data_IF_279435089048
#
_entry.id   IF_279435089048
#
_cell.length_a   1.000
_cell.length_b   1.000
_cell.length_c   1.000
_cell.angle_alpha   90.00
_cell.angle_beta   90.00
_cell.angle_gamma   90.00
#
_symmetry.space_group_name_H-M   'P 1'
#
loop_
_entity.id
_entity.type
_entity.pdbx_description
1 polymer ?
#
# COMPACT_ATOMS: atom_id res chain seq x y z
N UNK A 1 13.67 6.20 -14.73
CA UNK A 1 12.36 6.20 -13.64
C UNK A 1 11.15 5.62 -14.16
N UNK A 2 10.43 5.10 -14.05
CA UNK A 2 9.29 4.18 -14.00
C UNK A 2 8.06 5.78 -13.58
N UNK A 3 6.82 5.79 -14.88
CA UNK A 3 6.19 6.96 -15.03
C UNK A 3 5.73 6.50 -13.47
N UNK A 4 5.26 7.80 -13.13
CA UNK A 4 4.58 8.10 -11.60
C UNK A 4 3.07 7.20 -12.03
N UNK A 5 2.22 7.28 -13.28
CA UNK A 5 1.09 6.68 -13.41
C UNK A 5 0.93 5.01 -13.02
N UNK A 6 2.62 4.28 -13.88
CA UNK A 6 2.51 2.99 -13.57
C UNK A 6 2.82 2.44 -11.75
N UNK A 7 3.41 3.70 -10.95
CA UNK A 7 3.49 3.39 -9.94
C UNK A 7 2.48 3.43 -9.10
N UNK A 8 1.58 4.59 -9.09
CA UNK A 8 0.35 4.61 -8.25
C UNK A 8 -0.68 3.20 -8.70
N UNK A 9 -0.99 2.93 -10.35
CA UNK A 9 -1.12 1.70 -10.58
C UNK A 9 -0.49 0.52 -9.78
N UNK A 10 0.43 0.39 -9.70
CA UNK A 10 1.47 -0.46 -8.71
C UNK A 10 0.57 -0.26 -7.16
N UNK A 11 0.66 0.79 -6.51
CA UNK A 11 0.16 0.83 -5.29
C UNK A 11 -1.61 0.49 -5.19
N UNK A 12 -2.13 1.09 -6.22
CA UNK A 12 -4.13 1.02 -6.06
C UNK A 12 -3.52 -0.80 -6.24
N UNK A 13 -3.11 -1.14 -6.85
CA UNK A 13 -3.30 -3.12 -7.18
C UNK A 13 -2.63 -3.60 -5.91
N UNK A 14 -1.66 -3.31 -5.19
CA UNK A 14 -1.35 -3.96 -3.98
C UNK A 14 -2.50 -3.39 -2.74
N UNK A 15 -3.11 -2.56 -2.58
CA UNK A 15 -4.23 -1.76 -1.69
C UNK A 15 -5.56 -3.11 -1.95
N UNK A 16 -5.93 -3.13 -3.30
CA UNK A 16 -6.69 -4.46 -4.05
C UNK A 16 -6.27 -5.39 -3.32
N UNK A 17 -5.65 -6.25 -3.68
CA UNK A 17 -4.88 -7.08 -2.82
C UNK A 17 -4.92 -7.60 -1.94
N UNK A 18 -4.24 -6.50 -1.05
CA UNK A 18 -4.88 -6.55 0.63
C UNK A 18 -6.05 -6.62 1.23
N UNK A 19 -6.53 -6.13 0.56
CA UNK A 19 -8.56 -6.48 0.70
C UNK A 19 -8.72 -7.31 0.35
N UNK A 20 -8.46 -8.04 -1.07
CA UNK A 20 -8.98 -9.63 -1.23
C UNK A 20 -8.09 -10.54 -0.34
N UNK A 21 -7.31 -10.21 0.29
CA UNK A 21 -6.81 -11.51 0.89
C UNK A 21 -7.55 -11.55 2.30
N UNK A 22 -7.75 -10.21 2.59
CA UNK A 22 -8.10 -10.20 3.99
C UNK A 22 -9.71 -10.24 4.37
N UNK A 23 -10.53 -10.32 3.11
CA UNK A 23 -11.95 -10.50 2.89
C UNK A 23 -12.71 -12.07 4.18
N UNK A 24 -13.39 -11.72 4.95
CA UNK A 24 -13.74 -12.73 5.72
C UNK A 24 -12.61 -13.17 6.91
N UNK A 25 -11.44 -12.59 6.87
CA UNK A 25 -10.30 -13.00 7.53
C UNK A 25 -10.54 -12.11 9.14
N UNK A 26 -10.29 -12.24 10.20
CA UNK A 26 -10.50 -11.90 11.01
C UNK A 26 -8.96 -11.64 12.26
N UNK A 27 -8.54 -10.76 13.11
CA UNK A 27 -7.13 -10.30 13.34
C UNK A 27 -6.49 -12.00 13.68
N UNK A 28 -7.74 -12.54 14.38
CA UNK A 28 -7.08 -14.17 15.09
C UNK A 28 -6.51 -15.13 14.56
N UNK A 29 -7.11 -15.26 13.29
CA UNK A 29 -6.64 -15.96 11.85
C UNK A 29 -5.28 -15.49 11.25
N UNK A 30 -5.77 -14.21 11.08
CA UNK A 30 -4.40 -13.56 10.35
C UNK A 30 -3.04 -13.62 11.36
N UNK A 31 -3.28 -13.56 12.78
CA UNK A 31 -2.35 -14.12 13.80
C UNK A 31 -1.52 -15.01 13.59
N UNK A 32 -2.17 -16.07 12.90
CA UNK A 32 -2.07 -17.59 12.99
C UNK A 32 -1.83 -17.87 11.86
N UNK A 33 -1.76 -17.93 10.51
CA UNK A 33 -1.81 -17.94 8.74
C UNK A 33 -0.58 -17.20 8.51
N UNK A 34 0.39 -18.09 7.93
CA UNK A 34 1.70 -17.10 8.21
C UNK A 34 1.69 -17.15 6.33
N UNK A 35 0.97 -17.66 5.70
CA UNK A 35 0.57 -17.77 4.03
C UNK A 35 0.10 -16.22 4.10
N UNK A 36 -1.27 -16.21 4.96
CA UNK A 36 -1.70 -14.33 4.79
C UNK A 36 -0.92 -13.32 5.11
N UNK A 37 -0.20 -13.62 6.44
CA UNK A 37 0.69 -12.78 6.96
C UNK A 37 2.13 -12.15 5.79
N UNK A 38 2.61 -13.33 4.97
CA UNK A 38 3.38 -12.96 4.08
C UNK A 38 2.81 -12.37 2.48
N UNK A 39 1.71 -12.87 2.62
CA UNK A 39 0.93 -12.48 0.73
C UNK A 39 0.86 -10.06 1.63
N UNK A 40 0.26 -10.23 2.43
CA UNK A 40 -0.25 -8.97 3.40
C UNK A 40 1.13 -8.01 2.90
N UNK A 41 2.33 -8.94 3.65
CA UNK A 41 3.44 -8.34 3.61
C UNK A 41 4.41 -7.91 2.94
N UNK A 42 4.33 -8.66 1.68
CA UNK A 42 4.49 -8.51 0.52
C UNK A 42 3.58 -7.48 -0.29
N UNK A 43 2.54 -7.31 -0.07
CA UNK A 43 2.24 -6.07 -0.75
C UNK A 43 2.32 -4.86 -0.15
N UNK A 44 2.47 -4.89 1.17
CA UNK A 44 2.67 -3.66 1.94
C UNK A 44 4.10 -3.41 1.66
N UNK A 45 4.79 -4.02 1.28
CA UNK A 45 6.60 -3.70 0.62
C UNK A 45 6.47 -3.30 -0.68
N UNK A 46 5.49 -3.14 -1.52
CA UNK A 46 5.25 -2.74 -3.11
C UNK A 46 4.96 -1.54 -2.59
N UNK A 47 3.29 -1.33 -1.82
CA UNK A 47 3.24 0.00 -1.87
C UNK A 47 4.46 0.99 -1.20
N UNK A 48 5.25 0.55 -0.07
CA UNK A 48 6.49 1.36 0.29
C UNK A 48 7.40 2.00 -0.59
N UNK A 49 7.90 0.73 -1.71
CA UNK A 49 8.90 1.15 -2.15
C UNK A 49 7.83 1.73 -3.83
N UNK A 50 6.77 1.54 -4.10
CA UNK A 50 6.41 2.30 -5.13
C UNK A 50 6.46 3.88 -4.70
N UNK A 51 5.35 3.85 -3.58
CA UNK A 51 5.44 5.55 -3.00
C UNK A 51 6.52 5.92 -2.51
N UNK A 52 7.63 5.24 -2.42
CA UNK A 52 9.02 6.19 -2.64
C UNK A 52 9.68 6.37 -3.58
N UNK A 53 9.45 6.33 -4.76
CA UNK A 53 9.74 6.33 -6.26
C UNK A 53 9.07 7.20 -7.13
N UNK A 54 7.99 7.71 -6.55
CA UNK A 54 6.57 8.48 -7.01
C UNK A 54 7.60 9.65 -7.31
N UNK A 55 7.01 10.76 -7.58
CA UNK A 55 8.13 12.19 -8.30
C UNK A 55 7.61 12.67 -7.14
N UNK A 56 9.30 14.11 -6.57
CA UNK A 56 8.30 14.61 -5.85
C UNK A 56 7.36 15.72 -6.24
N UNK A 57 6.99 16.46 -7.44
CA UNK A 57 6.54 16.97 -7.41
C UNK A 57 5.12 16.42 -7.69
N UNK A 58 4.79 15.27 -7.71
CA UNK A 58 3.07 14.27 -7.80
C UNK A 58 3.11 14.69 -6.27
N UNK A 59 3.64 14.24 -5.05
CA UNK A 59 3.70 14.12 -3.84
C UNK A 59 3.31 15.66 -3.15
N UNK A 60 4.27 16.87 -4.05
CA UNK A 60 3.46 18.03 -3.46
C UNK A 60 2.25 18.23 -4.18
N UNK A 61 1.72 18.16 -5.22
CA UNK A 61 0.53 18.17 -5.67
C UNK A 61 -0.70 17.58 -5.41
N UNK A 62 -0.53 16.22 -4.44
CA UNK A 62 -1.56 15.59 -3.93
C UNK A 62 -0.74 15.11 -2.40
N UNK A 63 -0.85 16.29 -1.35
CA UNK A 63 -0.41 16.09 -0.18
C UNK A 63 -1.41 15.52 0.96
N UNK A 64 -2.93 15.07 0.48
CA UNK A 64 -3.59 14.11 1.25
C UNK A 64 -3.19 13.08 1.51
N UNK A 65 -2.18 12.23 0.04
CA UNK A 65 -2.01 10.82 0.13
C UNK A 65 -0.49 10.97 1.57
N UNK A 66 -0.54 10.50 2.49
CA UNK A 66 -0.07 10.14 3.46
C UNK A 66 1.64 9.67 3.18
N UNK A 67 2.07 10.37 2.32
CA UNK A 67 3.32 9.89 1.04
C UNK A 67 4.63 9.44 2.07
N UNK A 68 4.82 9.80 3.14
CA UNK A 68 5.98 9.58 3.93
C UNK A 68 5.67 8.40 5.51
N UNK A 69 4.40 7.95 5.28
CA UNK A 69 3.81 6.65 5.77
C UNK A 69 3.91 5.93 5.06
N UNK A 70 3.40 6.62 4.01
CA UNK A 70 3.67 5.27 2.64
C UNK A 70 4.80 4.64 2.74
N UNK A 71 5.87 5.89 2.17
CA UNK A 71 7.25 5.41 2.18
C UNK A 71 7.88 4.53 3.41
N UNK A 72 7.70 5.07 4.70
CA UNK A 72 7.83 3.91 6.00
C UNK A 72 7.84 2.52 6.09
N UNK A 73 6.50 2.42 5.71
CA UNK A 73 6.23 0.94 5.07
C UNK A 73 7.11 0.05 4.94
N UNK A 74 8.27 0.33 3.96
CA UNK A 74 9.47 -0.12 3.74
C UNK A 74 10.26 -0.58 4.42
N UNK A 75 10.44 0.71 4.92
CA UNK A 75 11.26 0.42 6.61
C UNK A 75 10.84 -0.14 7.64
N UNK A 76 9.74 -0.49 7.84
CA UNK A 76 8.97 -1.29 8.80
C UNK A 76 9.65 -3.01 8.62
N UNK A 77 9.08 -3.00 7.49
CA UNK A 77 9.40 -4.50 6.92
C UNK A 77 10.63 -4.89 6.61
N UNK A 78 11.68 -3.77 6.07
CA UNK A 78 12.75 -4.42 6.06
C UNK A 78 14.01 -4.50 7.02
N UNK A 79 13.74 -3.88 8.13
CA UNK A 79 14.41 -3.35 9.71
C UNK A 79 14.44 -4.27 10.42
N UNK A 80 12.67 -4.48 10.35
CA UNK A 80 12.74 -5.45 11.25
C UNK A 80 12.03 -7.14 11.26
N UNK A 81 13.09 -7.77 10.09
CA UNK A 81 12.24 -8.77 9.52
C UNK A 81 12.75 -9.87 10.40
N UNK A 82 13.71 -9.92 11.27
CA UNK A 82 13.54 -11.17 12.73
C UNK A 82 12.57 -10.48 13.61
N UNK A 83 11.89 -9.37 13.81
CA UNK A 83 11.09 -9.20 14.83
C UNK A 83 9.36 -8.20 14.27
N UNK A 84 9.11 -8.90 13.27
CA UNK A 84 7.76 -8.06 12.78
C UNK A 84 7.22 -8.20 13.75
N UNK A 85 6.36 -7.23 13.76
CA UNK A 85 5.29 -6.85 14.59
C UNK A 85 4.27 -7.07 13.53
N UNK A 86 3.27 -8.39 13.93
CA UNK A 86 2.24 -8.63 12.75
C UNK A 86 0.85 -7.56 13.04
N UNK A 87 0.85 -6.97 14.66
CA UNK A 87 -0.36 -6.46 14.94
C UNK A 87 -0.13 -5.26 14.40
N UNK A 88 1.30 -4.22 14.16
CA UNK A 88 1.18 -3.40 13.29
C UNK A 88 0.93 -3.69 11.52
N UNK A 89 1.31 -4.80 11.16
CA UNK A 89 1.14 -5.20 10.06
C UNK A 89 -0.71 -5.14 9.66
N UNK A 90 -1.21 -5.83 10.76
CA UNK A 90 -2.81 -6.45 10.40
C UNK A 90 -3.38 -4.79 10.50
N UNK A 91 -3.07 -3.78 11.32
CA UNK A 91 -3.78 -2.02 11.83
C UNK A 91 -3.36 -2.06 10.72
N UNK A 92 -2.13 -1.27 9.91
CA UNK A 92 -1.89 -1.16 8.52
C UNK A 92 -2.60 -1.42 7.44
N UNK A 93 -2.62 -2.73 7.71
CA UNK A 93 -3.63 -3.56 6.30
C UNK A 93 -4.89 -2.89 6.10
N UNK A 94 -5.46 -3.15 7.21
CA UNK A 94 -7.00 -3.32 7.78
C UNK A 94 -7.26 -1.66 7.96
N UNK A 95 -6.71 -0.64 8.43
CA UNK A 95 -6.92 0.67 8.61
C UNK A 95 -6.21 1.70 7.42
N UNK A 96 -5.19 2.05 7.42
CA UNK A 96 -4.54 3.04 6.63
C UNK A 96 -4.40 2.94 5.26
N UNK A 97 -4.79 1.19 4.83
CA UNK A 97 -4.50 1.22 3.70
C UNK A 97 -5.79 1.58 2.83
N UNK A 98 -6.89 0.90 3.67
CA UNK A 98 -8.02 1.34 2.97
C UNK A 98 -8.52 3.06 2.95
N UNK A 99 -7.76 3.97 3.51
CA UNK A 99 -7.69 5.34 3.62
C UNK A 99 -7.03 5.76 2.36
N UNK A 100 -5.61 4.98 2.23
CA UNK A 100 -4.56 5.76 0.68
C UNK A 100 -4.99 5.32 -0.41
N UNK A 101 -6.00 3.86 -0.24
CA UNK A 101 -6.59 3.25 -2.02
C UNK A 101 -7.43 4.13 -2.71
N UNK A 102 -8.21 5.06 -2.11
CA UNK A 102 -9.52 5.99 -2.90
C UNK A 102 -8.88 7.09 -3.39
N UNK A 103 -7.57 7.41 -2.84
CA UNK A 103 -7.22 8.75 -2.98
C UNK A 103 -5.98 8.24 -4.16
N UNK A 104 -5.23 7.45 -4.31
CA UNK A 104 -4.60 7.08 -4.92
C UNK A 104 -5.47 6.90 -6.84
N UNK A 105 -6.91 6.50 -6.03
CA UNK A 105 -7.50 5.99 -7.38
C UNK A 105 -7.97 7.54 -7.98
N UNK A 106 -8.34 8.71 -7.22
CA UNK A 106 -8.82 9.77 -7.26
C UNK A 106 -7.38 10.54 -8.49
N UNK A 107 -5.92 10.55 -7.87
CA UNK A 107 -5.33 10.37 -8.93
C UNK A 107 -4.54 10.10 -9.90
N UNK A 108 -5.03 8.73 -10.26
CA UNK A 108 -5.26 8.09 -11.41
C UNK A 108 -6.25 8.67 -12.61
N UNK A 109 -7.44 8.85 -11.45
CA UNK A 109 -8.46 9.90 -12.65
C UNK A 109 -7.93 10.65 -13.19
N UNK A 110 -7.43 11.55 -11.84
CA UNK A 110 -7.11 13.01 -12.59
C UNK A 110 -5.64 13.92 -13.54
N UNK A 111 -4.91 12.76 -13.58
CA UNK A 111 -3.56 12.58 -14.38
C UNK A 111 -3.70 12.27 -15.50
N UNK A 112 -4.17 10.99 -15.59
CA UNK A 112 -4.51 10.06 -16.89
C UNK A 112 -5.22 10.38 -17.60
N UNK A 113 -6.62 10.87 -17.26
CA UNK A 113 -8.00 11.00 -18.05
C UNK A 113 -8.38 9.51 -17.69
N UNK A 114 -10.12 9.18 -17.76
CA UNK A 114 -10.84 8.68 -18.06
C UNK A 114 -10.58 7.85 -19.74
N UNK A 115 -9.30 6.64 -19.20
CA UNK A 115 -9.25 6.30 -20.82
C UNK A 115 -10.33 4.97 -21.00
N UNK A 116 -11.19 5.43 -21.99
CA UNK A 116 -12.62 4.50 -21.93
C UNK A 116 -11.94 3.01 -22.59
N UNK A 117 -12.29 1.71 -21.70
CA UNK A 117 -11.99 0.32 -22.11
C UNK A 117 -12.00 0.14 -23.58
#
# INVERSE_FOLDING_TARGET
MRRDELLLRDILQAADMISEFLDGIDRSRFLNDRLIQSAVLQQLTIIGEAASRVSQTLREDYPKVPWDDARATRNFVAHQYFSIDWWIVWDTATQNIPEIRPLIAAIIEAEVGDAPT
#
